data_IF_958460070816
#
_entry.id   IF_958460070816
#
_cell.length_a   1.000
_cell.length_b   1.000
_cell.length_c   1.000
_cell.angle_alpha   90.00
_cell.angle_beta   90.00
_cell.angle_gamma   90.00
#
_symmetry.space_group_name_H-M   'P 1'
#
loop_
_entity.id
_entity.type
_entity.pdbx_description
1 polymer ?
#
# COMPACT_ATOMS: atom_id res chain seq x y z
N UNK A 1 20.12 -17.19 9.01
CA UNK A 1 20.75 -16.35 9.33
C UNK A 1 20.13 -14.90 8.59
N UNK A 2 20.34 -14.00 9.79
CA UNK A 2 19.61 -12.88 9.32
C UNK A 2 20.30 -11.75 8.23
N UNK A 3 19.51 -11.32 7.24
CA UNK A 3 19.92 -10.75 6.05
C UNK A 3 20.76 -9.47 6.83
N UNK A 4 21.85 -9.12 6.46
CA UNK A 4 22.19 -7.61 6.95
C UNK A 4 22.08 -6.50 5.57
N UNK A 5 21.41 -5.34 6.16
CA UNK A 5 20.93 -4.51 5.96
C UNK A 5 21.48 -4.17 3.59
N UNK A 6 22.88 -4.13 3.53
CA UNK A 6 23.41 -4.38 2.07
C UNK A 6 23.02 -6.07 1.38
N UNK A 7 22.43 -6.78 1.73
CA UNK A 7 22.15 -8.50 1.55
C UNK A 7 20.36 -8.05 1.53
N UNK A 8 19.63 -7.11 1.95
CA UNK A 8 18.27 -6.62 1.73
C UNK A 8 17.88 -5.94 0.81
N UNK A 9 18.59 -4.84 0.87
CA UNK A 9 18.56 -3.92 -0.23
C UNK A 9 18.84 -4.69 -1.88
N UNK A 10 19.82 -5.08 -1.52
CA UNK A 10 20.35 -6.01 -3.32
C UNK A 10 19.19 -7.41 -3.59
N UNK A 11 18.64 -7.81 -2.10
CA UNK A 11 17.53 -8.90 -2.43
C UNK A 11 16.37 -8.07 -3.09
N UNK A 12 16.09 -6.87 -2.24
CA UNK A 12 14.74 -6.08 -2.73
C UNK A 12 14.52 -5.47 -4.36
N UNK A 13 15.86 -5.31 -4.67
CA UNK A 13 16.32 -4.65 -6.15
C UNK A 13 16.09 -5.92 -7.04
N UNK A 14 16.40 -7.13 -6.62
CA UNK A 14 16.34 -8.72 -7.59
C UNK A 14 14.80 -9.03 -7.74
N UNK A 15 13.63 -8.34 -6.97
CA UNK A 15 12.64 -8.09 -7.03
C UNK A 15 11.45 -7.20 -7.71
N UNK A 16 12.55 -6.38 -7.98
CA UNK A 16 11.75 -4.92 -8.74
C UNK A 16 11.58 -3.85 -7.61
N UNK A 17 11.85 -3.74 -6.85
CA UNK A 17 11.56 -3.29 -5.87
C UNK A 17 12.59 -2.21 -5.25
N UNK A 18 13.62 -2.00 -5.80
CA UNK A 18 14.52 -0.98 -5.30
C UNK A 18 14.56 0.31 -4.57
N UNK A 19 13.25 0.57 -5.05
CA UNK A 19 12.45 2.16 -4.50
C UNK A 19 12.02 1.94 -3.47
N UNK A 20 11.61 0.96 -3.09
CA UNK A 20 10.92 0.44 -1.32
C UNK A 20 12.21 0.43 -0.56
N UNK A 21 11.52 1.27 0.72
CA UNK A 21 12.11 1.62 1.57
C UNK A 21 12.01 0.74 2.64
N UNK A 22 13.00 0.14 3.39
CA UNK A 22 13.14 -1.10 4.00
C UNK A 22 13.32 -0.95 5.57
N UNK A 23 12.61 -1.49 6.80
CA UNK A 23 12.90 -1.09 8.08
C UNK A 23 13.24 -2.11 8.30
N UNK A 24 14.45 -2.40 9.45
CA UNK A 24 14.43 -3.59 10.44
C UNK A 24 14.17 -3.90 11.47
N UNK A 25 12.72 -4.98 11.35
CA UNK A 25 12.38 -5.19 12.33
C UNK A 25 12.41 -6.26 13.06
N UNK A 26 12.32 -6.76 14.66
CA UNK A 26 12.30 -7.53 15.62
C UNK A 26 10.86 -7.95 15.11
N UNK A 27 10.94 -9.40 14.95
CA UNK A 27 9.51 -9.53 15.21
C UNK A 27 9.39 -10.47 16.56
N UNK A 28 8.25 -10.16 17.14
CA UNK A 28 7.64 -10.49 18.37
C UNK A 28 6.22 -10.99 18.43
N UNK A 29 6.13 -12.29 19.03
CA UNK A 29 4.82 -12.81 18.62
C UNK A 29 3.56 -12.08 19.43
N UNK A 30 2.68 -12.25 18.22
CA UNK A 30 1.60 -11.23 19.22
C UNK A 30 0.34 -11.83 18.61
N UNK A 31 -0.60 -12.08 20.17
CA UNK A 31 -2.05 -12.42 19.96
C UNK A 31 -3.15 -11.74 19.45
N UNK A 32 -3.08 -12.09 18.18
CA UNK A 32 -4.57 -11.46 17.04
C UNK A 32 -5.77 -11.31 17.87
N UNK A 33 -6.35 -10.38 18.48
CA UNK A 33 -8.19 -10.19 18.77
C UNK A 33 -9.08 -10.71 18.09
N UNK A 34 -9.83 -12.09 18.32
CA UNK A 34 -10.43 -12.77 17.37
C UNK A 34 -11.32 -12.15 16.54
N UNK A 35 -11.71 -10.99 16.76
CA UNK A 35 -12.44 -10.02 15.89
C UNK A 35 -11.89 -8.99 14.76
N UNK A 36 -10.08 -9.31 14.71
CA UNK A 36 -9.35 -8.77 13.84
C UNK A 36 -9.94 -8.42 12.86
N UNK A 37 -10.41 -9.60 11.91
CA UNK A 37 -11.04 -9.97 10.74
C UNK A 37 -12.06 -8.86 10.05
N UNK A 38 -12.96 -8.55 11.29
CA UNK A 38 -14.30 -7.93 11.02
C UNK A 38 -13.64 -6.44 11.27
N UNK A 39 -12.69 -5.62 12.21
CA UNK A 39 -12.26 -4.62 12.33
C UNK A 39 -11.28 -4.06 11.06
N UNK A 40 -10.60 -5.47 10.57
CA UNK A 40 -9.71 -5.64 9.10
C UNK A 40 -10.55 -4.54 8.03
N UNK A 41 -12.05 -5.25 8.07
CA UNK A 41 -12.60 -4.99 6.87
C UNK A 41 -13.39 -3.58 7.08
N UNK A 42 -13.29 -3.07 8.31
CA UNK A 42 -13.90 -1.61 8.35
C UNK A 42 -12.75 -0.97 8.19
N UNK A 43 -11.95 -1.53 9.04
CA UNK A 43 -10.27 -0.56 8.45
C UNK A 43 -10.00 -0.21 7.41
N UNK A 44 -10.51 -1.29 6.19
CA UNK A 44 -9.57 -0.95 4.77
C UNK A 44 -10.69 0.18 4.10
N UNK A 45 -11.96 0.13 4.59
CA UNK A 45 -13.00 0.83 4.36
C UNK A 45 -12.65 2.46 4.37
N UNK A 46 -12.80 2.63 5.63
CA UNK A 46 -12.12 3.48 6.39
C UNK A 46 -10.99 4.18 5.78
N UNK A 47 -9.91 3.09 5.33
CA UNK A 47 -8.34 3.96 4.33
C UNK A 47 -8.71 4.17 3.45
N UNK A 48 -9.71 3.13 2.14
CA UNK A 48 -10.41 4.00 0.96
C UNK A 48 -10.42 5.28 0.81
N UNK A 49 -11.60 5.37 2.18
CA UNK A 49 -12.05 6.96 2.42
C UNK A 49 -11.01 8.11 2.37
N UNK A 50 -10.35 7.62 2.86
CA UNK A 50 -9.06 8.73 3.52
C UNK A 50 -8.34 9.14 1.86
N UNK A 51 -8.10 8.27 0.77
CA UNK A 51 -7.57 8.11 0.01
C UNK A 51 -7.70 9.39 -1.28
N UNK A 52 -8.40 9.71 -0.95
CA UNK A 52 -8.75 11.64 -1.29
C UNK A 52 -8.05 12.50 -0.75
N UNK A 53 -7.12 12.44 0.35
CA UNK A 53 -6.09 13.44 0.27
C UNK A 53 -4.53 12.31 -0.52
N UNK A 54 -4.25 11.80 -1.08
CA UNK A 54 -3.49 10.76 -1.90
C UNK A 54 -3.77 10.62 -3.82
N UNK A 55 -4.76 11.54 -4.06
CA UNK A 55 -5.26 11.36 -5.73
C UNK A 55 -4.51 11.53 -6.41
N UNK A 56 -3.02 11.84 -6.36
CA UNK A 56 -2.21 12.70 -7.34
C UNK A 56 -1.36 10.92 -7.32
N UNK A 57 -1.20 10.04 -5.83
CA UNK A 57 -0.79 9.30 -6.13
C UNK A 57 -1.67 8.09 -6.75
N UNK A 58 -3.34 8.10 -6.55
CA UNK A 58 -4.15 7.37 -7.23
C UNK A 58 -3.96 6.96 -9.08
N UNK A 59 -3.52 8.78 -9.40
CA UNK A 59 -3.71 8.88 -10.72
C UNK A 59 -2.52 8.15 -11.51
N UNK A 60 -1.31 7.52 -11.12
CA UNK A 60 -0.08 6.98 -11.49
C UNK A 60 -0.96 5.43 -11.38
N UNK A 61 -1.64 5.07 -10.31
CA UNK A 61 -2.24 3.33 -11.06
C UNK A 61 -2.70 3.34 -12.08
N UNK A 62 -3.32 4.49 -12.90
CA UNK A 62 -3.93 4.11 -14.25
C UNK A 62 -5.33 3.41 -14.18
N UNK A 63 -5.79 3.49 -12.85
CA UNK A 63 -7.09 2.65 -12.56
C UNK A 63 -8.14 3.10 -13.89
N UNK A 64 -9.13 2.23 -13.92
CA UNK A 64 -10.42 2.80 -14.59
C UNK A 64 -11.46 3.37 -14.31
N UNK A 65 -11.40 4.61 -14.48
CA UNK A 65 -12.52 5.57 -13.93
C UNK A 65 -13.44 5.26 -13.04
N UNK A 66 -14.41 4.02 -13.55
CA UNK A 66 -15.09 3.59 -12.26
C UNK A 66 -14.40 2.79 -10.96
N UNK A 67 -13.29 2.03 -10.97
CA UNK A 67 -12.51 1.27 -10.42
C UNK A 67 -12.06 2.80 -9.56
N UNK A 68 -11.92 3.66 -9.68
CA UNK A 68 -10.92 4.97 -9.29
C UNK A 68 -12.09 5.54 -8.30
N UNK A 69 -13.71 5.86 -9.28
CA UNK A 69 -14.88 6.08 -7.73
C UNK A 69 -14.69 5.26 -6.64
N UNK A 70 -15.03 4.19 -7.09
CA UNK A 70 -15.65 3.15 -6.40
C UNK A 70 -14.23 3.19 -5.26
N UNK A 71 -13.30 2.91 -5.51
CA UNK A 71 -12.55 2.95 -4.39
C UNK A 71 -12.21 4.03 -3.46
N UNK A 72 -12.54 5.43 -4.02
CA UNK A 72 -12.47 6.53 -3.12
C UNK A 72 -13.79 6.81 -2.23
N UNK A 73 -14.72 6.23 -2.79
CA UNK A 73 -15.94 6.00 -2.28
C UNK A 73 -16.26 5.00 -1.33
N UNK A 74 -14.77 4.24 -1.18
CA UNK A 74 -14.80 2.79 -0.23
C UNK A 74 -15.75 2.13 -0.20
N UNK A 75 -16.30 1.82 -1.63
CA UNK A 75 -17.37 1.13 -2.29
C UNK A 75 -16.89 -0.28 -2.59
N UNK A 76 -15.36 -0.40 -3.23
CA UNK A 76 -14.95 -1.88 -3.62
C UNK A 76 -13.49 -0.98 -3.75
N UNK A 77 -12.32 -2.28 -3.36
CA UNK A 77 -11.11 -2.14 -4.32
C UNK A 77 -10.97 -2.93 -5.24
N UNK A 78 -10.43 -2.14 -6.19
CA UNK A 78 -9.87 -2.68 -7.36
C UNK A 78 -8.94 -3.98 -7.35
N UNK A 79 -9.37 -4.99 -7.94
CA UNK A 79 -8.96 -6.39 -8.73
C UNK A 79 -7.24 -6.52 -8.01
N UNK A 80 -6.31 -5.59 -9.06
CA UNK A 80 -5.30 -5.19 -9.12
C UNK A 80 -4.16 -4.35 -8.10
N UNK A 81 -5.29 -4.15 -6.65
CA UNK A 81 -4.68 -3.58 -5.80
C UNK A 81 -4.71 -4.69 -4.46
N UNK A 82 -3.84 -4.27 -3.72
CA UNK A 82 -3.59 -4.96 -2.30
C UNK A 82 -3.61 -3.64 -0.99
N UNK A 83 -4.07 -3.95 -0.14
CA UNK A 83 -3.60 -3.23 1.09
C UNK A 83 -2.91 -4.20 2.10
N UNK A 84 -1.54 -3.58 2.26
CA UNK A 84 -0.81 -4.61 3.20
C UNK A 84 -0.40 -3.75 4.90
N UNK A 85 -0.32 -4.69 5.72
CA UNK A 85 0.39 -4.17 7.11
C UNK A 85 1.89 -3.69 6.65
N UNK A 86 2.23 -2.35 7.23
CA UNK A 86 3.48 -2.27 7.45
C UNK A 86 4.25 -2.91 8.44
N UNK A 87 3.91 -3.11 9.57
CA UNK A 87 3.96 -4.54 10.06
C UNK A 87 2.90 -5.27 10.59
N UNK A 88 2.97 -6.55 10.08
CA UNK A 88 2.17 -7.73 10.69
C UNK A 88 1.52 -7.79 11.49
N UNK A 89 -0.10 -8.35 11.72
CA UNK A 89 -0.33 -8.94 13.47
C UNK A 89 0.12 -9.18 14.56
N UNK A 90 0.50 -10.65 13.66
CA UNK A 90 0.83 -11.66 14.28
C UNK A 90 2.70 -11.30 14.95
N UNK A 91 3.26 -10.52 14.39
CA UNK A 91 4.45 -9.07 14.87
C UNK A 91 4.27 -7.88 15.85
N UNK A 92 3.26 -7.85 16.27
CA UNK A 92 2.92 -6.79 17.21
C UNK A 92 1.89 -5.79 16.24
N UNK A 93 1.93 -5.80 14.84
CA UNK A 93 1.06 -4.60 13.89
C UNK A 93 -0.01 -4.04 14.57
N UNK A 94 -0.57 -3.02 14.48
CA UNK A 94 -1.99 -2.60 15.29
C UNK A 94 -2.47 -2.26 13.90
N UNK A 95 -4.14 -2.35 14.28
CA UNK A 95 -4.97 -2.33 13.42
C UNK A 95 -5.50 -0.94 13.32
N UNK A 96 -4.34 -0.07 12.51
CA UNK A 96 -4.57 1.41 12.70
C UNK A 96 -4.56 1.87 11.36
N UNK A 97 -4.88 2.65 10.69
CA UNK A 97 -4.83 3.61 9.69
C UNK A 97 -2.92 3.55 8.79
N UNK A 98 -2.29 4.19 10.30
CA UNK A 98 -0.80 4.32 9.86
C UNK A 98 -0.32 3.06 9.40
N UNK A 99 -0.69 1.92 10.24
CA UNK A 99 0.08 0.65 9.73
C UNK A 99 -0.58 0.27 8.55
N UNK A 100 -1.62 0.70 7.41
CA UNK A 100 -1.20 0.36 6.52
C UNK A 100 -0.70 0.80 5.04
N UNK A 101 -0.59 0.57 3.82
CA UNK A 101 -0.39 1.04 2.44
C UNK A 101 -1.25 0.32 1.47
N UNK A 102 -1.50 0.90 0.57
CA UNK A 102 -1.83 0.45 -0.67
C UNK A 102 -1.01 0.03 -2.01
N UNK A 103 -0.94 -1.06 -2.24
CA UNK A 103 0.18 -1.02 -3.80
C UNK A 103 -0.48 -2.05 -4.70
N UNK A 104 -0.22 -1.97 -5.56
CA UNK A 104 -0.25 -3.01 -7.17
C UNK A 104 -0.31 -4.78 -6.38
N UNK A 105 -0.83 -5.48 -6.97
CA UNK A 105 -1.10 -6.79 -6.34
C UNK A 105 0.24 -7.52 -7.01
N UNK A 106 -0.01 -7.36 -8.21
CA UNK A 106 1.03 -8.02 -8.82
C UNK A 106 1.75 -6.97 -9.88
N UNK A 107 2.96 -6.78 -9.56
CA UNK A 107 4.01 -8.08 -9.12
C UNK A 107 4.18 -7.63 -7.69
N UNK A 108 3.88 -6.59 -6.87
CA UNK A 108 4.45 -5.74 -6.07
C UNK A 108 4.12 -6.63 -4.90
N UNK A 109 2.52 -6.75 -4.45
CA UNK A 109 1.91 -7.38 -3.35
C UNK A 109 2.65 -9.30 -3.23
N UNK A 110 3.01 -9.53 -3.98
CA UNK A 110 3.34 -10.53 -4.35
C UNK A 110 4.67 -10.88 -4.00
N UNK A 111 5.78 -9.98 -4.39
CA UNK A 111 7.61 -9.86 -4.11
C UNK A 111 7.23 -9.44 -3.13
N UNK A 112 6.79 -8.36 -1.95
CA UNK A 112 6.65 -8.04 -1.00
C UNK A 112 6.71 -9.12 0.20
N UNK A 113 5.55 -9.97 -0.12
CA UNK A 113 5.53 -11.39 0.87
C UNK A 113 6.78 -12.40 0.77
N UNK A 114 6.49 -12.54 -0.35
CA UNK A 114 7.59 -13.75 -1.13
C UNK A 114 9.08 -13.03 -0.29
N UNK A 115 9.55 -11.58 -0.08
CA UNK A 115 10.65 -11.24 0.45
C UNK A 115 10.87 -11.37 2.47
N UNK A 116 9.30 -11.03 2.44
CA UNK A 116 9.20 -10.89 4.14
C UNK A 116 9.34 -12.63 4.69
N UNK A 117 8.93 -13.49 3.92
CA UNK A 117 8.95 -15.39 3.69
C UNK A 117 10.29 -15.69 3.91
N UNK A 118 10.80 -15.61 2.70
CA UNK A 118 12.05 -16.00 2.79
C UNK A 118 12.98 -15.46 4.27
N UNK A 119 12.82 -14.35 4.99
CA UNK A 119 13.61 -13.87 6.18
C UNK A 119 12.57 -14.58 7.29
N UNK A 120 11.71 -15.73 7.24
CA UNK A 120 11.12 -16.21 8.46
C UNK A 120 11.72 -17.03 9.17
N UNK A 121 11.49 -16.82 10.59
CA UNK A 121 12.83 -17.67 11.76
C UNK A 121 13.74 -16.68 12.03
N UNK A 122 14.58 -15.76 11.33
CA UNK A 122 15.35 -14.56 11.97
C UNK A 122 15.03 -13.68 13.43
N UNK A 123 16.01 -13.82 13.98
CA UNK A 123 15.66 -12.70 14.70
C UNK A 123 15.28 -11.23 14.57
N UNK A 124 16.00 -10.64 13.71
CA UNK A 124 15.39 -9.71 12.77
C UNK A 124 14.81 -9.76 11.64
N UNK A 125 14.18 -8.84 10.47
CA UNK A 125 14.10 -9.18 9.08
C UNK A 125 13.69 -7.54 9.48
N UNK A 126 13.60 -7.27 7.58
CA UNK A 126 13.47 -6.43 7.21
C UNK A 126 12.06 -6.24 6.22
N UNK A 127 11.50 -5.39 6.65
CA UNK A 127 9.83 -4.69 6.43
C UNK A 127 10.16 -3.72 5.12
N UNK A 128 9.34 -3.61 4.50
CA UNK A 128 8.88 -2.65 3.37
C UNK A 128 7.96 -1.73 4.32
N UNK A 129 8.81 -0.19 4.13
CA UNK A 129 7.67 0.53 5.23
C UNK A 129 7.73 1.89 4.15
N UNK A 130 6.72 1.94 3.46
CA UNK A 130 6.99 3.10 2.18
C UNK A 130 5.92 4.37 2.62
N UNK A 131 7.00 5.60 3.11
CA UNK A 131 6.01 6.70 3.72
C UNK A 131 5.12 6.96 3.00
N UNK A 132 4.17 6.83 2.45
CA UNK A 132 3.23 7.18 2.06
C UNK A 132 2.10 5.72 2.18
N UNK A 133 1.01 6.64 1.57
CA UNK A 133 -0.38 5.52 1.77
C UNK A 133 -0.18 4.68 0.53
N UNK A 134 0.05 5.10 -0.61
CA UNK A 134 -0.23 4.73 -1.35
C UNK A 134 1.89 4.36 -2.20
N UNK A 135 2.28 3.29 -1.87
CA UNK A 135 3.15 2.74 -3.03
C UNK A 135 3.28 2.67 -4.61
N UNK A 136 3.98 3.59 -4.87
CA UNK A 136 3.98 3.44 -6.38
C UNK A 136 5.73 3.19 -7.19
N UNK A 137 5.76 2.77 -7.81
CA UNK A 137 7.17 2.02 -8.00
C UNK A 137 7.57 3.45 -9.19
N UNK A 138 8.70 3.68 -8.69
CA UNK A 138 9.95 4.72 -9.57
C UNK A 138 9.46 5.12 -10.88
N UNK A 139 9.36 3.70 -11.90
CA UNK A 139 9.25 3.64 -12.92
C UNK A 139 8.10 3.93 -13.30
N UNK A 140 6.56 4.11 -12.57
CA UNK A 140 5.29 4.29 -12.85
C UNK A 140 5.45 5.32 -12.29
N UNK A 141 6.19 6.14 -11.74
CA UNK A 141 6.15 7.75 -10.89
C UNK A 141 6.39 8.68 -12.38
N UNK A 142 7.76 8.31 -12.97
CA UNK A 142 8.09 8.82 -14.16
C UNK A 142 7.18 9.21 -15.37
N UNK A 143 6.28 9.13 -15.52
CA UNK A 143 5.64 9.21 -16.52
C UNK A 143 5.80 10.06 -18.46
N UNK A 144 6.01 8.75 -19.50
CA UNK A 144 6.16 9.94 -20.59
C UNK A 144 4.59 10.74 -21.06
N UNK A 145 4.90 11.12 -21.90
CA UNK A 145 4.39 12.23 -22.41
C UNK A 145 3.12 12.31 -22.14
N UNK A 146 2.03 10.86 -22.31
CA UNK A 146 0.87 10.76 -22.84
C UNK A 146 -0.28 11.12 -21.02
N UNK A 147 0.75 11.10 -19.72
CA UNK A 147 -0.06 10.71 -18.53
C UNK A 147 -1.14 12.08 -18.09
N UNK A 148 -0.88 13.09 -18.59
CA UNK A 148 -1.00 14.31 -18.19
C UNK A 148 -2.43 14.65 -17.99
N UNK A 149 -3.47 13.84 -19.39
CA UNK A 149 -4.63 14.03 -19.33
C UNK A 149 -5.61 13.46 -18.60
N UNK A 150 -5.42 12.06 -18.52
CA UNK A 150 -5.75 11.16 -17.43
C UNK A 150 -5.42 11.70 -16.07
N UNK A 151 -4.38 11.95 -15.69
CA UNK A 151 -4.22 12.52 -13.89
C UNK A 151 -4.99 13.90 -13.97
N UNK A 152 -5.18 14.83 -14.83
CA UNK A 152 -6.26 16.18 -14.97
C UNK A 152 -7.52 15.61 -14.46
N UNK A 153 -7.91 14.32 -15.63
CA UNK A 153 -9.32 14.52 -15.92
C UNK A 153 -9.76 13.72 -14.45
N UNK A 154 -9.03 12.69 -13.84
CA UNK A 154 -9.16 11.96 -12.32
C UNK A 154 -9.45 12.92 -11.16
N UNK A 155 -7.75 13.92 -11.13
CA UNK A 155 -7.92 15.21 -10.30
C UNK A 155 -9.46 15.57 -10.40
N UNK A 156 -9.92 16.36 -11.44
CA UNK A 156 -11.10 17.30 -11.67
C UNK A 156 -12.29 16.37 -11.29
N UNK A 157 -12.49 14.41 -11.12
CA UNK A 157 -13.28 13.92 -10.73
C UNK A 157 -13.39 13.65 -9.39
N UNK A 158 -11.96 13.49 -8.65
CA UNK A 158 -11.88 13.66 -7.10
C UNK A 158 -12.19 15.14 -6.35
N UNK A 159 -11.70 16.27 -7.02
CA UNK A 159 -12.15 17.53 -6.80
C UNK A 159 -13.76 17.57 -6.85
N UNK A 160 -14.01 17.17 -7.34
CA UNK A 160 -15.87 17.46 -7.71
C UNK A 160 -16.44 16.08 -6.25
N UNK A 161 -15.79 14.79 -5.90
CA UNK A 161 -16.14 13.81 -5.56
C UNK A 161 -15.87 14.44 -3.75
N UNK A 162 -14.85 15.47 -3.08
CA UNK A 162 -14.96 15.91 -2.27
C UNK A 162 -15.35 17.15 -2.02
N UNK A 163 -15.86 18.02 -2.80
CA UNK A 163 -17.02 19.30 -3.03
C UNK A 163 -17.93 18.90 -2.85
N UNK A 164 -18.83 17.51 -3.14
CA UNK A 164 -19.89 16.88 -2.77
C UNK A 164 -20.30 16.28 -1.39
N UNK A 165 -18.85 15.67 -0.56
CA UNK A 165 -18.67 15.55 0.52
C UNK A 165 -18.94 16.50 1.87
N UNK A 166 -18.11 17.84 1.38
CA UNK A 166 -18.25 18.93 2.29
C UNK A 166 -19.28 19.83 2.09
N UNK A 167 -20.68 20.00 1.57
CA UNK A 167 -21.51 20.38 1.83
C UNK A 167 -23.06 19.22 2.48
N UNK A 168 -22.39 18.22 3.07
CA UNK A 168 -23.06 17.66 4.05
C UNK A 168 -22.98 17.80 5.67
#
# INVERSE_FOLDING_TARGET
MSLTQAAADSRIEELGMDDLPLEKFRPIPHQIAPDWFKKYHELIHTFATTLTDSIQELAFLNLPQQDFIDLVMGRRLPENLSVRFRVPLVWGGKLELDNLFMCLTFPHAHNMDRFIIEQSGNDFVWLPNPAKKIYIPAHMAGGGDGGNATQDRLTEIAAQIVTSRGME
#
